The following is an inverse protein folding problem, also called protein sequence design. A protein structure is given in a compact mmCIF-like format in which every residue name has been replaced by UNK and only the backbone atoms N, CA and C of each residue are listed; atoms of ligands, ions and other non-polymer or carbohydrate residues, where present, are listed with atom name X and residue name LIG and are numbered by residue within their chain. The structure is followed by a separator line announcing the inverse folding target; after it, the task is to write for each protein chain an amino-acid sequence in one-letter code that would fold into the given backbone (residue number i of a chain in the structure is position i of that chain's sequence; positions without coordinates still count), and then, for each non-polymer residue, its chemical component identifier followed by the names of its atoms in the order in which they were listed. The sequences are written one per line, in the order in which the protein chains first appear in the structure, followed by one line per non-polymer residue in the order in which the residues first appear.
data_IF_478543166315
#
_entry.id   IF_478543166315
#
_cell.length_a   1.000
_cell.length_b   1.000
_cell.length_c   1.000
_cell.angle_alpha   90.00
_cell.angle_beta   90.00
_cell.angle_gamma   90.00
#
_symmetry.space_group_name_H-M   'P 1'
#
loop_
_entity.id
_entity.type
_entity.pdbx_description
1 polymer ?
#
# COMPACT_ATOMS: atom_id res chain seq x y z
N UNK A 1 -1.13 6.52 33.29
CA UNK A 1 -1.39 7.30 31.66
C UNK A 1 -0.60 6.89 30.62
N UNK A 2 -1.57 6.44 29.89
CA UNK A 2 -1.78 6.23 28.20
C UNK A 2 -1.58 7.34 27.54
N UNK A 3 -0.57 7.76 26.60
CA UNK A 3 -0.68 8.82 25.44
C UNK A 3 -1.33 8.30 24.63
N UNK A 4 -2.61 8.54 24.48
CA UNK A 4 -3.80 8.36 23.05
C UNK A 4 -3.09 8.98 21.88
N UNK A 5 -2.38 8.15 21.30
CA UNK A 5 -1.89 8.35 19.61
C UNK A 5 -2.99 8.27 19.16
N UNK A 6 -3.92 9.42 18.73
CA UNK A 6 -4.36 9.64 17.82
C UNK A 6 -4.21 9.39 16.31
N UNK A 7 -3.74 8.35 16.09
CA UNK A 7 -3.49 7.75 14.38
C UNK A 7 -4.86 7.84 14.24
N UNK A 8 -5.24 8.66 12.87
CA UNK A 8 -6.00 8.26 12.00
C UNK A 8 -5.36 6.87 11.32
N UNK A 9 -6.24 6.03 11.68
CA UNK A 9 -5.70 4.51 11.28
C UNK A 9 -6.53 4.54 9.58
N UNK A 10 -6.05 4.41 8.67
CA UNK A 10 -6.77 4.56 7.45
C UNK A 10 -6.78 2.66 7.44
N UNK A 11 -7.66 2.66 7.68
CA UNK A 11 -8.51 1.33 7.20
C UNK A 11 -7.89 0.68 6.13
N UNK A 12 -7.40 -0.57 5.52
CA UNK A 12 -7.53 -1.18 4.39
C UNK A 12 -8.32 -2.53 4.40
N UNK A 13 -9.04 -2.19 5.64
CA UNK A 13 -10.48 -3.13 5.90
C UNK A 13 -11.19 -2.55 4.45
N UNK A 14 -11.92 -3.51 3.62
CA UNK A 14 -13.55 -3.12 3.36
C UNK A 14 -14.39 -2.58 3.61
N UNK A 15 -14.49 -2.14 4.50
CA UNK A 15 -16.16 -2.14 4.95
C UNK A 15 -16.42 -0.15 5.05
N UNK A 16 -17.54 0.60 4.80
CA UNK A 16 -17.92 1.82 4.85
C UNK A 16 -18.06 1.96 6.37
N UNK A 17 -17.76 3.11 6.68
CA UNK A 17 -18.58 4.19 6.38
C UNK A 17 -17.49 5.67 6.75
N UNK A 18 -17.20 6.21 6.05
CA UNK A 18 -16.74 7.92 5.68
C UNK A 18 -15.46 8.24 4.85
N UNK A 19 -15.94 8.28 3.64
CA UNK A 19 -16.02 7.75 2.42
C UNK A 19 -14.94 8.29 1.37
N UNK A 20 -14.11 7.44 1.18
CA UNK A 20 -13.86 7.39 -0.51
C UNK A 20 -13.18 5.87 -1.01
N UNK A 21 -14.27 5.50 -1.27
CA UNK A 21 -14.40 3.88 -1.59
C UNK A 21 -13.84 4.04 -2.83
N UNK A 22 -12.47 3.30 -3.22
CA UNK A 22 -12.06 2.97 -4.17
C UNK A 22 -12.67 1.59 -4.03
N UNK A 23 -14.27 1.58 -4.80
CA UNK A 23 -15.03 0.16 -5.30
C UNK A 23 -13.67 0.57 -6.68
N UNK A 24 -12.77 -0.22 -7.08
CA UNK A 24 -12.81 -0.78 -8.07
C UNK A 24 -14.31 -1.72 -8.76
N UNK A 25 -15.02 -0.87 -9.45
CA UNK A 25 -16.29 -1.39 -10.15
C UNK A 25 -15.92 -2.49 -10.40
N UNK A 26 -16.89 -3.45 -10.72
CA UNK A 26 -16.11 -4.54 -10.88
C UNK A 26 -15.87 -4.74 -12.65
N UNK A 27 -14.86 -4.47 -12.93
CA UNK A 27 -14.20 -4.52 -14.21
C UNK A 27 -13.17 -5.88 -13.89
N UNK A 28 -12.90 -6.73 -13.97
CA UNK A 28 -11.80 -7.51 -13.62
C UNK A 28 -11.09 -7.04 -15.13
N UNK A 29 -10.59 -5.97 -14.90
CA UNK A 29 -9.57 -6.21 -15.97
C UNK A 29 -8.35 -6.85 -14.94
N UNK A 30 -8.29 -8.17 -15.51
CA UNK A 30 -7.35 -8.75 -15.07
C UNK A 30 -6.00 -8.03 -16.70
N UNK A 31 -5.35 -7.22 -15.92
CA UNK A 31 -4.54 -6.60 -16.20
C UNK A 31 -3.17 -7.20 -14.76
N UNK A 32 -2.48 -8.00 -15.16
CA UNK A 32 -1.96 -9.32 -14.36
C UNK A 32 -0.14 -8.14 -14.15
N UNK A 33 -0.58 -7.04 -14.53
CA UNK A 33 0.70 -6.42 -14.25
C UNK A 33 1.50 -5.80 -13.19
N UNK A 34 0.38 -5.16 -12.05
CA UNK A 34 0.60 -4.92 -10.83
C UNK A 34 -0.08 -5.28 -9.44
N UNK A 35 0.52 -5.37 -8.22
CA UNK A 35 0.15 -5.50 -6.85
C UNK A 35 -0.74 -4.36 -6.52
N UNK A 36 -1.90 -4.27 -5.53
CA UNK A 36 -3.07 -3.60 -5.06
C UNK A 36 -2.07 -1.89 -4.61
N UNK A 37 -1.14 -2.84 -4.21
CA UNK A 37 -0.37 -0.67 -3.65
C UNK A 37 0.21 0.05 -4.53
N UNK A 38 0.39 -0.01 -5.79
CA UNK A 38 0.94 0.23 -7.15
C UNK A 38 -0.06 0.47 -7.61
N UNK A 39 -1.00 0.30 -7.34
CA UNK A 39 -2.63 0.90 -8.21
C UNK A 39 -3.09 1.85 -7.85
N UNK A 40 -3.34 1.69 -5.79
CA UNK A 40 -3.30 2.75 -4.91
C UNK A 40 -2.57 4.20 -5.56
N UNK A 41 -0.96 3.72 -5.21
CA UNK A 41 -0.07 5.12 -5.63
C UNK A 41 -0.76 5.73 -6.93
N UNK A 42 -0.86 4.74 -7.85
CA UNK A 42 -1.11 5.46 -9.43
C UNK A 42 -2.17 6.09 -9.11
N UNK A 43 -3.41 6.02 -8.25
CA UNK A 43 -4.68 6.46 -8.12
C UNK A 43 -4.51 7.94 -8.15
N UNK A 44 -3.83 8.06 -6.61
CA UNK A 44 -3.26 8.90 -5.96
C UNK A 44 -2.69 10.00 -6.93
N UNK A 45 -1.57 9.50 -7.48
CA UNK A 45 -1.02 10.48 -8.73
C UNK A 45 -1.85 10.75 -9.36
N UNK A 46 -3.11 10.07 -10.47
CA UNK A 46 -3.76 10.82 -11.45
C UNK A 46 -4.28 11.90 -10.36
N UNK A 47 -4.65 11.72 -9.15
CA UNK A 47 -5.74 12.53 -8.44
C UNK A 47 -5.01 13.74 -8.34
N UNK A 48 -3.65 14.26 -7.50
CA UNK A 48 -2.56 14.62 -7.52
C UNK A 48 -2.89 15.49 -9.16
N UNK A 49 -2.53 14.74 -10.24
CA UNK A 49 -2.91 15.73 -11.17
C UNK A 49 -3.71 16.42 -11.96
N UNK A 50 -4.86 15.80 -11.37
CA UNK A 50 -5.70 16.50 -11.48
C UNK A 50 -6.29 17.71 -10.65
N UNK A 51 -5.97 17.68 -9.68
CA UNK A 51 -5.66 18.51 -8.74
C UNK A 51 -4.96 19.88 -9.43
N UNK A 52 -4.30 19.64 -10.82
CA UNK A 52 -3.27 20.44 -10.95
C UNK A 52 -2.27 20.78 -10.01
N UNK A 53 -1.03 19.63 -9.14
CA UNK A 53 -0.88 19.72 -8.14
C UNK A 53 0.92 19.45 -9.34
N UNK A 54 1.84 20.67 -8.65
CA UNK A 54 3.30 20.43 -9.86
C UNK A 54 4.18 18.84 -9.18
N UNK A 55 4.64 18.41 -10.30
CA UNK A 55 5.56 17.24 -10.13
C UNK A 55 6.31 16.92 -8.82
N UNK A 56 6.86 17.86 -8.16
CA UNK A 56 7.50 17.96 -7.24
C UNK A 56 7.11 18.13 -5.43
N UNK A 57 5.87 18.44 -6.01
CA UNK A 57 5.05 18.34 -4.79
C UNK A 57 3.79 17.24 -4.61
N UNK A 58 3.76 16.44 -5.79
CA UNK A 58 3.12 14.98 -5.53
C UNK A 58 3.43 14.37 -4.50
N UNK A 59 4.62 13.83 -3.93
CA UNK A 59 5.02 13.17 -3.31
C UNK A 59 4.22 13.68 -1.68
N UNK A 60 4.52 15.07 -1.44
CA UNK A 60 3.85 15.70 -0.71
C UNK A 60 2.74 15.75 -0.11
N UNK A 61 1.97 15.84 -1.40
CA UNK A 61 0.31 15.98 -1.43
C UNK A 61 -0.22 14.65 -1.01
N UNK A 62 0.40 13.11 -1.49
CA UNK A 62 -0.37 12.29 -1.49
C UNK A 62 0.33 11.97 -0.23
N UNK A 63 1.24 12.14 0.61
CA UNK A 63 1.29 11.55 2.02
C UNK A 63 0.59 12.42 3.01
N UNK A 64 0.10 14.01 2.24
CA UNK A 64 -0.96 14.65 3.44
C UNK A 64 -2.32 13.79 3.36
N UNK A 65 -2.84 13.53 1.87
CA UNK A 65 -4.00 13.07 2.00
C UNK A 65 -3.85 11.14 2.47
N UNK A 66 -2.87 10.67 2.43
CA UNK A 66 -2.77 9.34 2.45
C UNK A 66 -2.86 9.19 4.13
N UNK A 67 -2.67 10.44 4.66
CA UNK A 67 -2.39 10.18 6.13
C UNK A 67 -0.58 9.98 6.68
N UNK A 68 0.25 9.93 5.83
CA UNK A 68 1.41 9.44 6.04
C UNK A 68 1.19 7.69 6.38
N UNK A 69 0.32 6.84 6.53
CA UNK A 69 0.41 5.26 6.59
C UNK A 69 -0.34 4.51 6.19
N UNK A 70 0.08 3.66 5.57
CA UNK A 70 -1.09 2.61 4.43
C UNK A 70 -1.06 1.85 5.45
N UNK A 71 -2.19 0.62 5.83
CA UNK A 71 -2.28 -0.55 5.77
C UNK A 71 -2.40 -1.84 4.44
N UNK A 72 -2.05 -2.96 4.53
CA UNK A 72 -1.84 -3.82 3.91
C UNK A 72 -2.72 -4.96 3.99
N UNK A 73 -3.33 -5.88 3.63
CA UNK A 73 -3.77 -6.71 3.79
C UNK A 73 -4.04 -7.79 2.49
N UNK A 74 -3.93 -9.19 2.84
CA UNK A 74 -4.07 -10.01 2.22
C UNK A 74 -5.15 -10.58 2.51
N UNK A 75 -6.46 -11.26 1.91
CA UNK A 75 -6.99 -12.06 2.01
C UNK A 75 -7.07 -12.99 1.38
N UNK A 76 -7.11 -14.71 1.98
CA UNK A 76 -7.00 -16.00 1.16
C UNK A 76 -8.28 -16.32 0.53
N UNK A 77 -8.20 -17.76 -0.30
CA UNK A 77 -9.12 -17.83 -0.54
C UNK A 77 -10.43 -18.24 0.72
N UNK A 78 -9.79 -18.43 1.90
CA UNK A 78 -10.95 -19.51 2.59
C UNK A 78 -11.45 -18.06 3.67
N UNK A 79 -10.97 -16.52 3.01
CA UNK A 79 -11.85 -15.46 3.83
C UNK A 79 -10.61 -15.00 4.96
N UNK A 80 -9.53 -15.68 5.23
CA UNK A 80 -8.80 -15.37 6.58
C UNK A 80 -7.85 -14.79 6.05
N UNK A 81 -6.65 -13.68 6.78
CA UNK A 81 -5.46 -13.31 6.91
C UNK A 81 -4.57 -14.05 6.59
N UNK A 82 -4.55 -13.19 5.29
CA UNK A 82 -2.56 -14.11 5.11
C UNK A 82 -2.16 -12.89 5.51
N UNK A 83 -0.31 -13.70 5.29
CA UNK A 83 1.11 -12.46 5.27
C UNK A 83 0.53 -11.51 4.22
N UNK A 84 0.88 -10.17 4.34
CA UNK A 84 0.56 -9.31 3.41
C UNK A 84 1.90 -8.51 3.35
N UNK A 85 3.02 -8.83 3.32
CA UNK A 85 4.38 -8.44 2.93
C UNK A 85 4.42 -7.68 1.65
N UNK A 86 4.53 -6.44 1.17
CA UNK A 86 4.72 -6.02 0.28
C UNK A 86 5.64 -6.56 -0.41
N UNK A 87 5.63 -6.62 -2.15
CA UNK A 87 6.76 -7.38 -2.22
C UNK A 87 7.50 -6.17 -2.86
N UNK A 88 8.75 -6.77 -3.70
CA UNK A 88 10.36 -5.95 -3.63
C UNK A 88 9.94 -4.21 -4.19
N UNK A 89 8.87 -4.29 -5.39
CA UNK A 89 8.58 -2.97 -6.40
C UNK A 89 7.81 -2.61 -5.40
N UNK A 90 6.34 -3.19 -4.66
CA UNK A 90 5.77 -1.99 -4.00
C UNK A 90 6.37 -1.46 -3.35
N UNK A 91 7.45 -2.32 -2.18
CA UNK A 91 8.21 -2.06 -0.98
C UNK A 91 9.24 -0.30 -1.70
N UNK A 92 9.76 -0.48 -3.21
CA UNK A 92 10.41 0.65 -3.55
C UNK A 92 9.18 1.76 -4.04
N UNK A 93 8.01 0.96 -4.24
CA UNK A 93 7.64 2.58 -4.62
C UNK A 93 6.62 3.07 -3.47
N UNK A 94 6.42 2.39 -2.18
CA UNK A 94 5.81 2.97 -1.32
C UNK A 94 6.97 3.78 -0.45
N UNK A 95 8.64 3.62 -0.69
CA UNK A 95 9.83 4.21 0.23
C UNK A 95 9.42 5.46 -0.73
N UNK A 96 9.46 5.89 -2.25
CA UNK A 96 9.45 6.63 -2.76
C UNK A 96 8.49 7.69 -1.92
N UNK A 97 7.41 7.86 -1.56
CA UNK A 97 6.15 8.49 -1.22
C UNK A 97 6.43 8.63 0.37
N UNK A 98 7.05 8.50 1.36
CA UNK A 98 7.78 8.29 2.33
C UNK A 98 6.64 7.66 3.49
N UNK A 99 6.06 6.99 2.71
CA UNK A 99 4.70 6.17 3.53
C UNK A 99 5.00 5.52 4.81
N UNK A 100 4.73 5.40 6.03
CA UNK A 100 4.54 3.92 7.11
C UNK A 100 3.43 3.02 6.56
N UNK A 101 3.92 2.05 6.98
CA UNK A 101 3.29 0.70 6.09
C UNK A 101 3.02 -0.41 7.48
N UNK A 102 1.56 -0.70 7.43
CA UNK A 102 1.10 -1.13 8.56
C UNK A 102 0.67 -3.10 7.69
N UNK A 103 1.59 -4.01 7.97
CA UNK A 103 1.30 -5.00 6.91
C UNK A 103 1.49 -6.31 8.00
N UNK A 104 0.84 -7.27 7.42
CA UNK A 104 0.98 -8.95 8.74
C UNK A 104 2.23 -9.72 8.04
N UNK A 105 3.44 -9.94 8.80
CA UNK A 105 4.41 -10.33 8.98
C UNK A 105 4.27 -12.06 8.70
N UNK A 106 3.47 -12.63 9.92
CA UNK A 106 3.00 -13.64 9.92
C UNK A 106 1.96 -13.80 11.14
N UNK A 107 1.04 -14.70 10.96
CA UNK A 107 -0.38 -15.21 11.59
C UNK A 107 -0.47 -14.34 13.51
N UNK A 108 -1.44 -13.52 13.22
CA UNK A 108 -1.39 -12.64 14.48
C UNK A 108 -0.05 -11.47 14.64
N UNK A 109 0.94 -11.60 14.01
CA UNK A 109 1.77 -10.66 14.14
C UNK A 109 2.19 -9.21 13.33
N UNK A 110 1.86 -8.84 13.40
CA UNK A 110 1.91 -7.10 12.94
C UNK A 110 3.00 -6.42 12.75
N UNK A 111 3.64 -5.52 11.66
CA UNK A 111 4.50 -4.78 11.52
C UNK A 111 3.95 -3.32 11.08
N UNK A 112 4.41 -2.63 12.07
CA UNK A 112 4.12 -1.19 11.71
C UNK A 112 5.55 -0.23 11.66
N UNK A 113 5.81 0.46 10.36
CA UNK A 113 6.88 1.00 10.38
C UNK A 113 7.09 1.62 8.90
N UNK A 114 8.03 2.21 8.57
CA UNK A 114 9.24 2.66 7.17
C UNK A 114 9.44 0.93 7.07
N UNK A 115 9.28 1.14 5.57
CA UNK A 115 9.91 0.07 4.58
C UNK A 115 11.23 0.20 4.48
N UNK A 116 12.21 1.29 4.73
CA UNK A 116 13.42 1.83 4.88
C UNK A 116 13.78 1.50 6.09
N UNK A 117 13.40 1.38 7.08
CA UNK A 117 14.15 1.50 8.43
C UNK A 117 14.87 -0.25 8.64
N UNK A 118 15.51 -0.32 9.82
CA UNK A 118 16.70 -1.54 9.90
C UNK A 118 15.23 -1.73 10.84
N UNK A 119 14.95 -3.31 10.19
CA UNK A 119 13.49 -4.31 11.14
C UNK A 119 12.61 -4.09 10.20
N UNK A 120 13.02 -3.32 9.59
CA UNK A 120 11.17 -4.04 8.22
C UNK A 120 11.92 -4.94 7.71
N UNK A 121 10.14 -6.16 7.25
CA UNK A 121 10.45 -7.55 6.58
C UNK A 121 10.82 -7.67 5.82
N UNK A 122 11.32 -8.51 5.64
CA UNK A 122 12.47 -9.10 3.98
C UNK A 122 10.85 -9.26 3.11
N UNK A 123 11.07 -8.62 2.14
CA UNK A 123 9.96 -8.73 0.81
C UNK A 123 10.75 -9.47 0.19
N UNK A 124 9.62 -10.80 -0.21
CA UNK A 124 10.23 -11.17 -1.20
C UNK A 124 9.43 -11.06 -2.74
N UNK A 125 10.29 -11.51 -3.84
CA UNK A 125 9.65 -11.20 -4.80
C UNK A 125 8.82 -12.40 -5.29
N UNK A 126 7.71 -11.75 -5.91
CA UNK A 126 6.29 -12.82 -6.23
C UNK A 126 6.93 -14.07 -7.25
N UNK A 127 6.19 -14.81 -7.55
CA UNK A 127 6.26 -15.69 -8.85
C UNK A 127 6.45 -14.75 -10.33
N UNK A 128 5.04 -13.88 -10.82
CA UNK A 128 5.26 -13.36 -11.52
C UNK A 128 6.05 -12.12 -11.32
N UNK A 129 6.82 -11.20 -10.80
CA UNK A 129 8.34 -10.72 -10.87
C UNK A 129 9.25 -11.26 -11.11
N UNK A 130 9.60 -12.43 -10.97
CA UNK A 130 10.27 -13.54 -11.46
C UNK A 130 10.60 -13.40 -12.72
N UNK A 131 9.28 -13.46 -12.67
CA UNK A 131 9.12 -13.59 -14.90
C UNK A 131 9.56 -12.37 -15.66
N UNK A 132 9.57 -10.89 -14.76
CA UNK A 132 10.13 -9.94 -15.30
C UNK A 132 11.35 -9.55 -15.18
N UNK A 133 12.32 -10.49 -14.22
CA UNK A 133 13.82 -9.76 -14.18
C UNK A 133 14.77 -10.24 -15.00
N UNK A 134 13.71 -10.86 -16.16
CA UNK A 134 15.28 -11.50 -17.40
C UNK A 134 14.86 -10.40 -18.64
N UNK A 135 15.30 -8.90 -18.76
CA UNK A 135 15.28 -8.68 -20.45
C UNK A 135 16.66 -7.49 -19.64
N UNK A 136 17.63 -8.02 -20.32
CA UNK A 136 18.69 -7.36 -19.82
C UNK A 136 19.11 -7.29 -21.89
#
# INVERSE_FOLDING_TARGET
MHPQFRSKVMFACFTAETSFSFASAGDHTDTPSCCAERNLLAAWVARASRAGVPRHQVVHWVRRKAGGSITVWRHLADGSLGVSVPCVVCKAALARFDLRVTCMVAPGQWYCGRLTEPGAPTAKATSAQRRFKFKS
#
